data_IF_935600080952
#
_entry.id   IF_935600080952
#
_cell.length_a   1.000
_cell.length_b   1.000
_cell.length_c   1.000
_cell.angle_alpha   90.00
_cell.angle_beta   90.00
_cell.angle_gamma   90.00
#
_symmetry.space_group_name_H-M   'P 1'
#
loop_
_entity.id
_entity.type
_entity.pdbx_description
1 polymer ?
#
# COMPACT_ATOMS: atom_id res chain seq x y z
N UNK A 1 -13.91 -17.05 33.48
CA UNK A 1 -13.94 -17.45 35.57
C UNK A 1 -14.12 -15.90 35.47
N UNK A 2 -15.04 -14.58 36.25
CA UNK A 2 -14.27 -13.23 36.02
C UNK A 2 -14.08 -13.04 37.50
N UNK A 3 -13.08 -12.53 37.18
CA UNK A 3 -11.96 -12.04 38.93
C UNK A 3 -12.62 -10.72 39.23
N UNK A 4 -14.05 -10.22 40.22
CA UNK A 4 -13.88 -9.03 40.45
C UNK A 4 -12.55 -8.56 41.83
N UNK A 5 -12.66 -7.34 41.26
CA UNK A 5 -12.49 -6.69 42.05
C UNK A 5 -13.36 -5.39 42.74
N UNK A 6 -13.55 -5.72 43.82
CA UNK A 6 -14.96 -5.09 44.42
C UNK A 6 -13.81 -3.78 45.38
N UNK A 7 -13.45 -2.68 44.59
CA UNK A 7 -12.95 -1.54 44.97
C UNK A 7 -14.02 -0.44 45.67
N UNK A 8 -14.00 0.07 47.25
CA UNK A 8 -15.59 0.44 47.38
C UNK A 8 -15.62 1.83 46.80
N UNK A 9 -16.41 2.21 46.41
CA UNK A 9 -16.78 3.84 45.88
C UNK A 9 -18.08 4.21 46.81
N UNK A 10 -17.61 4.73 47.56
CA UNK A 10 -18.54 5.99 48.24
C UNK A 10 -18.38 7.54 47.73
N UNK A 11 -19.86 7.68 47.65
CA UNK A 11 -19.77 9.29 47.43
C UNK A 11 -18.88 9.93 46.25
N UNK A 12 -19.52 10.16 45.05
CA UNK A 12 -19.14 11.03 44.12
C UNK A 12 -19.77 11.22 42.62
N UNK A 13 -20.49 12.38 42.67
CA UNK A 13 -21.79 12.61 41.24
C UNK A 13 -20.03 12.90 39.90
N UNK A 14 -19.36 12.73 39.98
CA UNK A 14 -18.41 13.13 39.08
C UNK A 14 -17.03 12.12 38.81
N UNK A 15 -17.63 10.55 38.78
CA UNK A 15 -17.32 9.23 38.19
C UNK A 15 -17.43 8.81 36.75
N UNK A 16 -18.45 9.68 36.62
CA UNK A 16 -19.49 8.97 35.17
C UNK A 16 -19.01 9.65 34.48
N UNK A 17 -18.55 10.84 34.05
CA UNK A 17 -18.44 11.61 32.83
C UNK A 17 -17.13 11.59 32.53
N UNK A 18 -16.11 10.59 33.22
CA UNK A 18 -14.48 10.08 32.97
C UNK A 18 -14.85 8.64 31.89
N UNK A 19 -15.66 7.95 32.36
CA UNK A 19 -15.95 6.72 31.62
C UNK A 19 -16.44 6.64 30.05
N UNK A 20 -17.16 8.08 30.14
CA UNK A 20 -17.62 8.08 28.60
C UNK A 20 -16.42 8.30 27.45
N UNK A 21 -15.60 9.68 28.21
CA UNK A 21 -14.44 9.62 27.45
C UNK A 21 -13.53 9.02 26.87
N UNK A 22 -13.36 8.05 27.71
CA UNK A 22 -12.43 6.42 27.59
C UNK A 22 -12.96 5.54 26.83
N UNK A 23 -14.31 5.74 26.55
CA UNK A 23 -15.13 4.96 25.73
C UNK A 23 -14.83 5.53 24.07
N UNK A 24 -14.78 6.60 24.26
CA UNK A 24 -14.77 7.75 22.66
C UNK A 24 -13.50 7.76 22.48
N UNK A 25 -12.49 7.81 23.29
CA UNK A 25 -11.34 7.23 22.76
C UNK A 25 -10.91 5.82 22.29
N UNK A 26 -11.16 4.53 23.14
CA UNK A 26 -11.38 3.17 22.74
C UNK A 26 -12.50 3.02 21.50
N UNK A 27 -13.02 3.47 20.96
CA UNK A 27 -14.02 3.38 19.72
C UNK A 27 -13.27 4.31 18.84
N UNK A 28 -12.37 5.69 19.00
CA UNK A 28 -11.36 6.15 18.13
C UNK A 28 -10.67 5.04 17.40
N UNK A 29 -9.82 4.49 18.37
CA UNK A 29 -8.89 3.21 18.53
C UNK A 29 -9.24 2.13 17.16
N UNK A 30 -10.40 1.45 17.60
CA UNK A 30 -11.02 0.36 17.08
C UNK A 30 -11.77 1.29 15.35
N UNK A 31 -12.11 2.71 15.60
CA UNK A 31 -12.34 3.40 13.76
C UNK A 31 -10.91 3.25 13.44
N UNK A 32 -9.44 3.26 13.83
CA UNK A 32 -8.37 3.05 12.95
C UNK A 32 -8.32 1.70 12.92
N UNK A 33 -8.50 0.66 13.77
CA UNK A 33 -8.57 -0.77 13.25
C UNK A 33 -9.53 -1.17 12.13
N UNK A 34 -10.55 -0.40 12.15
CA UNK A 34 -11.32 -0.54 11.01
C UNK A 34 -11.13 -0.22 9.94
N UNK A 35 -9.40 0.53 9.48
CA UNK A 35 -8.80 0.92 8.69
C UNK A 35 -7.53 0.05 8.55
N UNK A 36 -7.91 -1.20 9.26
CA UNK A 36 -6.94 -1.84 8.64
C UNK A 36 -7.17 -2.83 7.73
N UNK A 37 -8.73 -3.49 7.72
CA UNK A 37 -9.21 -3.75 6.62
C UNK A 37 -9.49 -3.08 5.17
N UNK A 38 -9.27 -1.84 5.57
CA UNK A 38 -8.72 -0.35 4.32
C UNK A 38 -7.62 -1.02 3.83
N UNK A 39 -6.40 -1.83 4.30
CA UNK A 39 -5.36 -1.70 4.12
C UNK A 39 -4.95 -2.42 2.85
N UNK A 40 -6.15 -3.55 2.80
CA UNK A 40 -6.00 -4.37 0.99
C UNK A 40 -6.76 -3.87 0.33
N UNK A 41 -6.73 -2.29 0.12
CA UNK A 41 -7.40 -0.94 -0.42
C UNK A 41 -5.95 0.01 -0.23
N UNK A 42 -4.88 -0.42 0.47
CA UNK A 42 -3.81 0.79 0.66
C UNK A 42 -3.20 0.47 -0.84
N UNK A 43 -2.37 2.11 -1.23
CA UNK A 43 -1.83 1.88 -2.45
C UNK A 43 -0.76 0.92 -2.71
N UNK A 44 -0.12 1.10 -1.46
CA UNK A 44 1.17 -0.41 -1.55
C UNK A 44 0.43 -1.60 -1.46
N UNK A 45 -0.88 -2.36 -1.42
CA UNK A 45 -1.07 -3.89 -1.81
C UNK A 45 -1.85 -3.37 -2.70
N UNK A 46 -2.28 -2.73 -3.52
CA UNK A 46 -2.75 -2.58 -4.84
C UNK A 46 -1.45 -2.86 -5.59
N UNK A 47 -0.15 -1.95 -5.12
CA UNK A 47 1.38 -1.75 -6.11
C UNK A 47 1.87 -3.18 -6.05
N UNK A 48 2.15 -3.75 -4.84
CA UNK A 48 2.42 -5.38 -4.82
C UNK A 48 1.77 -6.23 -6.07
N UNK A 49 0.00 -5.95 -6.20
CA UNK A 49 -0.45 -6.88 -6.80
C UNK A 49 -0.07 -6.32 -8.69
N UNK A 50 -0.50 -4.89 -8.58
CA UNK A 50 -0.18 -4.51 -10.29
C UNK A 50 1.33 -5.11 -10.38
N UNK A 51 2.48 -5.09 -9.54
CA UNK A 51 3.53 -5.60 -9.40
C UNK A 51 4.04 -7.11 -10.07
N UNK A 52 2.87 -7.45 -9.50
CA UNK A 52 3.01 -9.27 -9.74
C UNK A 52 2.37 -9.57 -10.76
N UNK A 53 1.28 -8.58 -11.32
CA UNK A 53 1.02 -8.97 -12.83
C UNK A 53 1.63 -8.23 -14.19
N UNK A 54 2.48 -7.26 -13.56
CA UNK A 54 3.47 -6.86 -14.68
C UNK A 54 4.59 -7.65 -14.85
N UNK A 55 4.97 -8.28 -14.28
CA UNK A 55 5.87 -9.24 -13.82
C UNK A 55 5.33 -10.31 -15.28
N UNK A 56 4.34 -11.29 -14.40
CA UNK A 56 3.63 -12.04 -15.93
C UNK A 56 3.13 -11.79 -16.56
N UNK A 57 3.34 -10.65 -16.60
CA UNK A 57 2.84 -9.59 -18.62
C UNK A 57 4.36 -9.61 -19.14
N UNK A 58 5.39 -9.23 -18.47
CA UNK A 58 6.92 -9.32 -19.17
C UNK A 58 7.31 -10.60 -19.23
N UNK A 59 7.08 -11.64 -18.27
CA UNK A 59 7.32 -13.30 -18.54
C UNK A 59 6.46 -13.35 -19.84
N UNK A 60 5.08 -13.38 -20.07
CA UNK A 60 4.78 -13.69 -21.06
C UNK A 60 5.08 -13.18 -23.07
N UNK A 61 5.59 -11.50 -22.59
CA UNK A 61 5.49 -11.00 -23.90
C UNK A 61 7.28 -11.32 -23.90
N UNK A 62 7.93 -11.99 -23.29
CA UNK A 62 9.04 -13.01 -23.17
C UNK A 62 9.43 -13.82 -23.65
N UNK A 63 7.93 -14.59 -24.16
CA UNK A 63 8.33 -15.91 -24.13
C UNK A 63 8.19 -16.69 -23.47
N UNK A 64 8.09 -16.81 -21.97
CA UNK A 64 8.85 -16.92 -21.03
C UNK A 64 10.08 -17.00 -20.28
N UNK A 65 10.83 -16.32 -21.14
CA UNK A 65 12.26 -16.11 -20.39
C UNK A 65 12.40 -14.88 -19.27
N UNK A 66 12.34 -15.48 -18.02
CA UNK A 66 12.12 -15.16 -16.66
C UNK A 66 13.28 -14.01 -16.41
N UNK A 67 14.69 -14.15 -16.87
CA UNK A 67 15.72 -13.14 -16.69
C UNK A 67 15.48 -12.13 -17.20
N UNK A 68 14.75 -12.02 -18.68
CA UNK A 68 14.67 -10.94 -19.17
C UNK A 68 13.66 -9.87 -18.65
N UNK A 69 12.66 -11.11 -18.39
CA UNK A 69 11.68 -10.38 -17.68
C UNK A 69 12.06 -9.54 -16.29
N UNK A 70 12.96 -10.18 -15.29
CA UNK A 70 13.05 -9.46 -14.53
C UNK A 70 14.27 -8.16 -14.30
N UNK A 71 15.27 -8.18 -15.64
CA UNK A 71 16.09 -7.60 -15.97
C UNK A 71 14.99 -6.12 -16.61
N UNK A 72 14.24 -6.63 -16.92
CA UNK A 72 12.72 -5.19 -17.31
C UNK A 72 12.56 -4.45 -16.48
N UNK A 73 11.73 -5.48 -15.20
CA UNK A 73 11.15 -5.02 -13.93
C UNK A 73 12.25 -4.34 -13.13
N UNK A 74 13.71 -4.65 -12.70
CA UNK A 74 14.96 -3.81 -12.15
C UNK A 74 14.56 -2.30 -12.97
N UNK A 75 14.81 -2.44 -14.08
CA UNK A 75 14.91 -1.04 -15.43
C UNK A 75 13.66 -0.33 -14.06
N UNK A 76 12.32 -1.28 -14.84
CA UNK A 76 11.08 0.22 -14.63
C UNK A 76 11.82 0.48 -12.92
N UNK A 77 12.15 -0.13 -12.24
CA UNK A 77 12.14 -0.04 -10.73
C UNK A 77 13.13 1.23 -10.45
N UNK A 78 14.21 1.18 -10.87
CA UNK A 78 15.02 2.10 -11.00
C UNK A 78 14.73 3.05 -11.75
N UNK A 79 14.06 3.25 -12.68
CA UNK A 79 13.53 4.49 -13.24
C UNK A 79 12.66 5.36 -12.55
N UNK A 80 11.54 4.36 -11.77
CA UNK A 80 10.92 5.03 -10.83
C UNK A 80 11.45 5.36 -9.39
N UNK A 81 11.90 4.88 -9.41
CA UNK A 81 12.96 5.39 -7.91
C UNK A 81 13.93 6.54 -8.03
N UNK A 82 14.13 6.70 -9.54
CA UNK A 82 15.38 7.72 -9.77
C UNK A 82 13.98 9.17 -9.49
N UNK A 83 12.81 9.26 -10.29
CA UNK A 83 12.12 10.59 -10.40
C UNK A 83 11.72 11.02 -9.06
N UNK A 84 11.92 12.47 -9.07
CA UNK A 84 11.55 13.50 -8.13
C UNK A 84 10.74 14.07 -8.02
N UNK A 85 9.79 14.70 -9.42
CA UNK A 85 8.53 14.90 -9.57
C UNK A 85 7.43 13.80 -9.82
N UNK A 86 5.95 14.43 -8.77
CA UNK A 86 5.44 13.58 -8.89
C UNK A 86 4.78 13.76 -10.09
N UNK A 87 4.55 14.72 -11.44
CA UNK A 87 3.74 14.47 -12.88
C UNK A 87 4.62 13.30 -13.29
N UNK A 88 6.18 13.70 -13.38
CA UNK A 88 6.95 12.85 -13.94
C UNK A 88 6.48 11.08 -13.29
N UNK A 89 6.74 10.80 -12.58
CA UNK A 89 6.44 9.63 -11.98
C UNK A 89 5.07 9.14 -12.35
N UNK A 90 4.09 9.92 -12.46
CA UNK A 90 2.94 8.94 -12.30
C UNK A 90 2.81 9.14 -13.85
N UNK A 91 3.42 9.80 -14.30
CA UNK A 91 3.04 9.47 -16.29
C UNK A 91 4.03 8.22 -16.32
N UNK A 92 5.17 7.98 -16.00
CA UNK A 92 5.95 7.52 -16.52
C UNK A 92 5.36 5.83 -15.55
N UNK A 93 4.93 5.74 -14.12
CA UNK A 93 3.85 4.67 -13.82
C UNK A 93 3.04 4.21 -14.82
N UNK A 94 1.68 5.16 -15.25
CA UNK A 94 1.03 5.03 -16.12
C UNK A 94 1.24 4.78 -17.52
N UNK A 95 2.24 5.08 -18.37
CA UNK A 95 2.77 4.53 -19.64
C UNK A 95 3.50 2.85 -19.29
N UNK A 96 3.73 2.70 -18.03
CA UNK A 96 4.23 1.43 -18.20
C UNK A 96 3.16 0.50 -17.91
N UNK A 97 1.72 0.92 -17.11
CA UNK A 97 0.78 0.36 -17.19
C UNK A 97 -0.09 -0.35 -18.42
N UNK A 98 -0.31 0.83 -19.54
CA UNK A 98 -0.34 0.91 -20.61
C UNK A 98 -0.08 0.37 -21.50
N UNK A 99 1.55 0.24 -21.89
CA UNK A 99 1.92 -0.49 -22.63
C UNK A 99 2.15 -1.91 -22.35
N UNK A 100 1.78 -2.21 -21.11
CA UNK A 100 2.07 -3.74 -20.57
C UNK A 100 0.61 -4.33 -20.71
N UNK A 101 -0.35 -3.32 -20.30
CA UNK A 101 -2.01 -3.65 -20.42
C UNK A 101 -1.68 -4.85 -19.00
N UNK A 102 -1.55 -5.11 -17.87
CA UNK A 102 -1.65 -6.00 -16.85
C UNK A 102 -2.97 -6.26 -17.01
N UNK A 103 -3.14 -7.42 -15.96
CA UNK A 103 -4.52 -7.80 -15.70
C UNK A 103 -4.43 -7.26 -13.92
N UNK A 104 -5.12 -5.81 -13.70
CA UNK A 104 -5.52 -5.39 -12.51
C UNK A 104 -6.97 -4.99 -12.53
N UNK A 105 -7.25 -5.49 -11.10
CA UNK A 105 -8.27 -4.89 -10.49
C UNK A 105 -8.72 -3.13 -10.81
N UNK A 106 -8.56 -2.45 -12.18
CA UNK A 106 -8.13 -1.00 -12.03
C UNK A 106 -7.15 0.04 -11.12
N UNK A 107 -7.47 1.16 -11.43
CA UNK A 107 -6.19 2.30 -11.24
C UNK A 107 -6.75 2.41 -9.51
N UNK A 108 -6.14 2.78 -8.47
CA UNK A 108 -6.88 3.57 -7.28
C UNK A 108 -6.97 4.72 -7.55
N UNK A 109 -7.17 5.51 -6.92
CA UNK A 109 -8.07 6.86 -6.76
C UNK A 109 -6.99 7.87 -7.07
N UNK A 110 -5.77 7.74 -6.61
CA UNK A 110 -4.64 8.70 -6.56
C UNK A 110 -4.04 8.72 -7.56
N UNK A 111 -3.73 7.62 -8.71
CA UNK A 111 -3.41 7.66 -9.59
C UNK A 111 -4.79 8.17 -10.94
N UNK A 112 -5.87 8.56 -10.31
CA UNK A 112 -7.05 8.03 -11.31
C UNK A 112 -7.11 9.81 -11.23
N UNK A 113 -6.89 11.06 -9.99
CA UNK A 113 -7.26 12.25 -10.09
C UNK A 113 -6.14 12.71 -10.99
N UNK A 114 -6.13 13.61 -12.09
CA UNK A 114 -5.72 14.83 -12.70
C UNK A 114 -4.61 16.03 -11.01
N UNK A 115 -5.45 16.14 -10.34
CA UNK A 115 -4.87 16.61 -9.22
C UNK A 115 -3.72 16.43 -9.07
N UNK A 116 -2.48 17.50 -8.91
CA UNK A 116 -0.55 17.54 -8.66
C UNK A 116 -1.07 17.05 -7.19
N UNK A 117 -0.02 16.19 -7.06
CA UNK A 117 0.26 15.55 -5.28
C UNK A 117 1.15 16.67 -4.70
N UNK A 118 0.76 16.92 -3.84
CA UNK A 118 1.81 17.38 -2.86
C UNK A 118 2.55 16.82 -2.67
N UNK A 119 4.20 18.21 -1.80
CA UNK A 119 5.29 17.04 -1.54
C UNK A 119 5.41 16.03 -0.73
N UNK A 120 4.51 15.88 0.19
CA UNK A 120 4.10 15.20 1.47
C UNK A 120 3.72 13.63 1.05
N UNK A 121 2.89 14.09 0.06
CA UNK A 121 1.27 13.13 -0.75
C UNK A 121 2.35 12.44 -1.50
N UNK A 122 3.52 13.12 -2.57
CA UNK A 122 4.55 11.96 -3.25
C UNK A 122 5.23 11.30 -2.49
N UNK A 123 5.87 11.99 -1.81
CA UNK A 123 6.85 10.92 -1.25
C UNK A 123 6.31 9.43 -0.44
N UNK A 124 4.76 9.75 0.17
CA UNK A 124 3.54 8.64 0.98
C UNK A 124 3.91 7.71 -0.17
N UNK A 125 2.90 8.28 -1.44
CA UNK A 125 2.13 7.50 -2.32
C UNK A 125 3.34 6.75 -3.44
N UNK A 126 4.28 7.39 -3.80
CA UNK A 126 5.80 6.85 -4.25
C UNK A 126 6.69 5.45 -3.50
N UNK A 127 6.38 6.13 -2.21
CA UNK A 127 7.35 4.93 -1.43
C UNK A 127 6.48 3.82 -1.15
N UNK A 128 4.74 4.00 -0.83
CA UNK A 128 4.57 2.81 -0.76
C UNK A 128 3.98 1.48 -2.15
N UNK A 129 4.32 2.85 -3.24
CA UNK A 129 3.99 2.50 -4.50
C UNK A 129 5.57 1.66 -4.82
N UNK A 130 6.22 1.95 -4.71
CA UNK A 130 7.66 1.40 -5.06
C UNK A 130 8.71 0.13 -4.35
N UNK A 131 7.70 0.80 -3.03
CA UNK A 131 7.76 -0.92 -1.74
C UNK A 131 6.91 -2.37 -2.54
N UNK A 132 5.70 -1.99 -2.60
CA UNK A 132 4.60 -2.52 -3.55
C UNK A 132 5.44 -3.54 -5.05
N UNK A 133 5.90 -2.59 -5.35
CA UNK A 133 6.44 -2.94 -6.95
C UNK A 133 8.01 -4.01 -6.38
N UNK A 134 8.42 -3.57 -5.64
CA UNK A 134 9.88 -4.26 -5.00
C UNK A 134 9.39 -5.35 -4.40
N UNK A 135 8.45 -5.16 -3.49
CA UNK A 135 8.26 -7.05 -3.10
C UNK A 135 7.62 -7.55 -3.69
N UNK A 136 6.94 -7.40 -5.20
CA UNK A 136 6.43 -8.18 -5.86
C UNK A 136 7.60 -8.94 -6.74
N UNK A 137 8.45 -8.10 -6.86
CA UNK A 137 9.83 -8.44 -7.67
C UNK A 137 10.60 -9.02 -7.04
N UNK A 138 10.72 -9.52 -5.31
CA UNK A 138 11.39 -10.29 -4.55
C UNK A 138 10.48 -11.38 -4.79
N UNK A 139 9.61 -11.31 -4.63
CA UNK A 139 8.62 -12.45 -4.11
C UNK A 139 8.22 -13.42 -5.67
N UNK A 140 8.85 -12.89 -6.64
CA UNK A 140 8.65 -13.51 -8.26
C UNK A 140 10.44 -14.06 -8.66
N UNK A 141 11.08 -13.07 -8.37
CA UNK A 141 12.35 -13.31 -8.53
C UNK A 141 13.19 -13.71 -7.46
N UNK A 142 13.14 -13.62 -6.25
CA UNK A 142 14.37 -13.74 -5.12
C UNK A 142 14.13 -14.85 -4.37
N UNK A 143 13.17 -15.95 -4.88
CA UNK A 143 13.49 -17.44 -4.49
C UNK A 143 14.76 -18.29 -5.69
N UNK A 144 15.51 -17.93 -5.25
CA UNK A 144 17.23 -18.52 -6.57
C UNK A 144 17.91 -18.82 -5.55
N UNK A 145 17.77 -18.71 -4.06
CA UNK A 145 19.35 -19.61 -3.41
C UNK A 145 18.82 -20.74 -2.87
N UNK A 146 19.30 -21.69 -3.85
CA UNK A 146 19.51 -23.37 -3.78
C UNK A 146 20.40 -23.67 -4.75
#
# INVERSE_FOLDING_TARGET
MWGCFVGVCLGGSWLFETCEKVYKVWLGIISVMSGEEKRERSLYGWAFHAGTKIIDRLVQLYGGDRERARKRMETILLNLRSESLSTKFRRELLNIIIELRPDIKGLPRELKEERRWRTEEFYRYSTAILSGFFDAYVSKFGSGGG
#
